data_IF_111746726574
#
_entry.id   IF_111746726574
#
_cell.length_a   1.000
_cell.length_b   1.000
_cell.length_c   1.000
_cell.angle_alpha   90.00
_cell.angle_beta   90.00
_cell.angle_gamma   90.00
#
_symmetry.space_group_name_H-M   'P 1'
#
loop_
_entity.id
_entity.type
_entity.pdbx_description
1 polymer ?
#
# COMPACT_ATOMS: atom_id res chain seq x y z
N UNK A 1 -12.11 -11.18 -6.20
CA UNK A 1 -11.96 -9.31 -5.93
C UNK A 1 -11.93 -8.41 -7.10
N UNK A 2 -12.25 -7.30 -6.59
CA UNK A 2 -12.41 -5.87 -7.33
C UNK A 2 -11.68 -5.24 -6.70
N UNK A 3 -10.92 -5.14 -7.32
CA UNK A 3 -10.37 -3.25 -7.46
C UNK A 3 -9.98 -2.32 -8.42
N UNK A 4 -10.53 -0.92 -7.47
CA UNK A 4 -11.50 0.15 -8.12
C UNK A 4 -10.78 1.54 -7.95
N UNK A 5 -10.03 2.29 -8.73
CA UNK A 5 -9.01 3.08 -8.40
C UNK A 5 -10.08 4.56 -8.22
N UNK A 6 -10.06 5.14 -7.33
CA UNK A 6 -10.78 5.89 -6.33
C UNK A 6 -10.00 7.40 -6.45
N UNK A 7 -9.11 7.82 -7.01
CA UNK A 7 -8.18 8.63 -6.61
C UNK A 7 -8.24 10.42 -7.68
N UNK A 8 -8.56 10.20 -8.64
CA UNK A 8 -8.66 11.47 -9.29
C UNK A 8 -10.15 12.40 -9.11
N UNK A 9 -9.85 13.76 -8.42
CA UNK A 9 -10.93 14.73 -8.67
C UNK A 9 -11.73 15.08 -10.01
N UNK A 10 -11.43 15.02 -10.86
CA UNK A 10 -11.67 15.04 -12.25
C UNK A 10 -12.79 13.74 -12.87
N UNK A 11 -12.55 12.41 -12.38
CA UNK A 11 -12.73 11.57 -12.88
C UNK A 11 -14.08 11.70 -11.31
N UNK A 12 -14.09 11.65 -10.72
CA UNK A 12 -15.39 11.73 -9.67
C UNK A 12 -16.10 12.95 -10.03
N UNK A 13 -15.56 13.99 -10.14
CA UNK A 13 -16.84 15.00 -10.94
C UNK A 13 -17.45 14.20 -12.24
N UNK A 14 -16.07 13.71 -13.67
CA UNK A 14 -17.33 13.25 -14.61
C UNK A 14 -17.90 12.24 -14.32
N UNK A 15 -18.17 11.06 -13.27
CA UNK A 15 -19.02 10.26 -12.87
C UNK A 15 -19.95 11.00 -12.05
N UNK A 16 -19.49 12.12 -11.07
CA UNK A 16 -20.94 12.39 -10.34
C UNK A 16 -22.18 13.29 -11.77
N UNK A 17 -21.38 13.94 -13.04
CA UNK A 17 -22.09 14.59 -13.65
C UNK A 17 -23.16 13.78 -14.62
N UNK A 18 -21.98 12.33 -14.85
CA UNK A 18 -23.08 11.43 -15.50
C UNK A 18 -24.08 10.54 -14.77
N UNK A 19 -23.77 9.84 -13.95
CA UNK A 19 -24.73 8.96 -13.07
C UNK A 19 -25.09 9.72 -11.85
N UNK A 20 -25.21 11.20 -11.68
CA UNK A 20 -25.72 11.55 -10.89
C UNK A 20 -24.89 11.70 -8.92
N UNK A 21 -24.34 10.68 -9.34
CA UNK A 21 -23.46 9.64 -7.70
C UNK A 21 -22.31 10.18 -8.02
N UNK A 22 -21.17 10.26 -6.61
CA UNK A 22 -20.36 9.70 -6.70
C UNK A 22 -19.61 8.63 -6.69
N UNK A 23 -18.41 8.22 -7.20
CA UNK A 23 -18.24 6.45 -7.62
C UNK A 23 -18.25 5.84 -6.52
N UNK A 24 -18.26 6.07 -5.33
CA UNK A 24 -18.62 5.13 -4.20
C UNK A 24 -20.03 4.92 -4.20
N UNK A 25 -20.92 5.88 -4.48
CA UNK A 25 -22.68 5.74 -4.17
C UNK A 25 -22.79 4.87 -5.78
N UNK A 26 -22.14 5.34 -6.87
CA UNK A 26 -22.42 4.36 -7.83
C UNK A 26 -22.26 3.20 -7.75
N UNK A 27 -20.99 2.77 -7.43
CA UNK A 27 -20.77 1.58 -7.26
C UNK A 27 -21.55 0.64 -6.08
N UNK A 28 -21.88 1.44 -5.23
CA UNK A 28 -22.82 0.84 -4.16
C UNK A 28 -24.49 0.82 -5.15
N UNK A 29 -24.92 1.63 -5.15
CA UNK A 29 -26.46 1.39 -6.27
C UNK A 29 -25.94 0.27 -7.56
N UNK A 30 -25.17 -0.06 -7.96
CA UNK A 30 -24.94 -1.03 -9.10
C UNK A 30 -24.04 -2.43 -7.78
N UNK A 31 -24.46 -2.77 -6.80
CA UNK A 31 -24.34 -3.80 -5.90
C UNK A 31 -23.07 -4.44 -6.15
N UNK A 32 -21.79 -3.92 -6.73
CA UNK A 32 -20.79 -3.38 -7.00
C UNK A 32 -19.79 -3.84 -5.45
N UNK A 33 -20.28 -2.92 -4.58
CA UNK A 33 -19.76 -2.44 -3.65
C UNK A 33 -19.87 -3.82 -2.19
N UNK A 34 -18.80 -4.52 -2.13
CA UNK A 34 -18.67 -5.65 -1.02
C UNK A 34 -17.58 -5.66 -0.50
N UNK A 35 -17.55 -7.05 0.57
CA UNK A 35 -16.23 -7.28 1.43
C UNK A 35 -14.85 -8.10 0.45
N UNK A 36 -15.53 -8.01 -1.02
CA UNK A 36 -14.80 -8.27 -2.06
C UNK A 36 -13.50 -7.23 -2.58
N UNK A 37 -14.72 -6.00 -2.68
CA UNK A 37 -13.80 -4.81 -3.32
C UNK A 37 -12.87 -4.31 -2.26
N UNK A 38 -11.72 -3.91 -2.93
CA UNK A 38 -10.45 -3.21 -2.86
C UNK A 38 -10.74 -1.63 -3.30
N UNK A 39 -10.71 -0.83 -2.76
CA UNK A 39 -10.61 0.52 -3.19
C UNK A 39 -9.69 1.31 -3.04
N UNK A 40 -8.75 1.34 -4.24
CA UNK A 40 -7.38 1.85 -4.16
C UNK A 40 -7.13 3.90 -4.20
N UNK A 41 -6.64 4.13 -3.02
CA UNK A 41 -6.69 5.58 -2.97
C UNK A 41 -7.53 6.43 -1.79
N UNK A 42 -8.51 6.20 -2.68
CA UNK A 42 -9.67 6.84 -1.45
C UNK A 42 -9.20 8.39 -0.75
N UNK A 43 -8.75 8.90 -1.88
CA UNK A 43 -8.37 10.16 -1.32
C UNK A 43 -9.88 11.27 -1.07
N UNK A 44 -10.13 11.50 -1.88
CA UNK A 44 -11.96 12.17 -1.84
C UNK A 44 -12.82 11.54 -1.29
N UNK A 45 -13.26 11.37 -0.39
CA UNK A 45 -14.67 10.97 0.35
C UNK A 45 -15.01 11.67 1.12
N UNK A 46 -16.25 11.57 1.63
CA UNK A 46 -16.95 12.35 2.58
C UNK A 46 -17.43 10.90 3.41
N UNK A 47 -17.96 11.69 4.85
CA UNK A 47 -18.34 11.14 5.78
C UNK A 47 -19.29 9.92 5.69
N UNK A 48 -20.29 9.80 4.93
CA UNK A 48 -21.52 9.02 4.26
C UNK A 48 -20.53 8.09 3.75
N UNK A 49 -19.92 8.16 2.50
CA UNK A 49 -18.75 7.34 2.13
C UNK A 49 -17.95 6.66 2.44
N UNK A 50 -17.34 6.81 3.92
CA UNK A 50 -16.68 6.17 4.78
C UNK A 50 -17.16 5.03 5.48
N UNK A 51 -18.21 5.51 6.07
CA UNK A 51 -19.11 4.96 6.42
C UNK A 51 -19.74 3.63 5.70
N UNK A 52 -20.86 4.54 4.34
CA UNK A 52 -20.72 3.14 3.21
C UNK A 52 -19.69 1.92 3.64
N UNK A 53 -18.58 2.18 3.03
CA UNK A 53 -17.20 1.35 2.68
C UNK A 53 -17.28 0.51 4.01
N UNK A 54 -17.11 0.97 5.33
CA UNK A 54 -17.46 0.11 6.88
C UNK A 54 -18.71 -1.28 6.53
N UNK A 55 -19.89 -0.18 5.99
CA UNK A 55 -20.93 -1.07 5.86
C UNK A 55 -20.71 -2.37 4.90
N UNK A 56 -20.38 -2.18 3.91
CA UNK A 56 -20.01 -2.84 2.77
C UNK A 56 -18.51 -3.93 3.06
N UNK A 57 -17.97 -3.38 4.14
CA UNK A 57 -16.96 -4.84 4.38
C UNK A 57 -15.75 -4.75 3.17
N UNK A 58 -15.74 -3.15 2.39
CA UNK A 58 -14.89 -2.91 1.34
C UNK A 58 -14.00 -2.43 1.88
N UNK A 59 -12.12 -3.15 1.39
CA UNK A 59 -10.91 -2.52 1.72
C UNK A 59 -10.75 -1.46 1.34
N UNK A 60 -9.48 -0.61 1.61
CA UNK A 60 -8.89 0.37 1.03
C UNK A 60 -7.44 0.60 1.28
N UNK A 61 -6.77 0.47 0.06
CA UNK A 61 -5.70 0.59 -0.49
C UNK A 61 -4.89 1.83 -0.57
N UNK A 62 -4.25 2.35 0.75
CA UNK A 62 -3.63 3.62 0.17
C UNK A 62 -2.65 3.45 0.31
N UNK A 63 -2.26 4.14 -1.28
CA UNK A 63 -1.28 4.48 -2.03
C UNK A 63 -0.63 5.82 -1.80
N UNK A 64 0.16 6.33 -1.04
CA UNK A 64 0.58 7.30 -0.13
C UNK A 64 1.58 8.49 -1.79
N UNK A 65 2.79 7.46 -1.80
CA UNK A 65 3.13 8.26 -2.86
C UNK A 65 2.95 8.60 -4.53
N UNK A 66 2.10 7.34 -4.61
CA UNK A 66 1.30 7.99 -5.69
C UNK A 66 0.52 9.21 -5.74
N UNK A 67 0.25 9.13 -4.45
CA UNK A 67 -1.26 10.53 -4.52
C UNK A 67 -0.44 11.67 -4.43
N UNK A 68 0.81 11.68 -3.47
CA UNK A 68 1.91 13.01 -3.79
C UNK A 68 2.05 13.09 -5.29
N UNK A 69 2.77 12.32 -5.69
CA UNK A 69 3.64 12.61 -6.69
C UNK A 69 2.25 13.25 -8.03
N UNK A 70 1.09 12.52 -8.08
CA UNK A 70 0.14 12.88 -8.95
C UNK A 70 -0.09 14.37 -8.36
N UNK A 71 -0.47 14.65 -7.24
CA UNK A 71 -1.38 15.86 -6.75
C UNK A 71 -2.25 15.42 -6.79
N UNK A 72 -2.81 14.39 -6.30
CA UNK A 72 -4.13 13.70 -5.97
C UNK A 72 -4.70 14.22 -4.31
N UNK A 73 -4.04 14.40 -3.40
CA UNK A 73 -4.05 14.87 -2.36
C UNK A 73 -3.73 13.93 -1.14
N UNK A 74 -4.73 14.16 -0.03
CA UNK A 74 -3.93 13.01 0.92
C UNK A 74 -5.06 12.39 1.50
N UNK A 75 -5.15 10.83 1.66
CA UNK A 75 -6.45 10.13 1.97
C UNK A 75 -6.90 9.89 3.15
N UNK A 76 -8.20 10.66 3.92
CA UNK A 76 -8.66 10.68 5.26
C UNK A 76 -7.86 9.07 6.15
N UNK A 77 -7.04 8.92 5.83
CA UNK A 77 -6.35 7.30 6.55
C UNK A 77 -6.84 7.12 8.16
N UNK A 78 -6.38 8.56 8.95
CA UNK A 78 -7.48 8.31 10.47
C UNK A 78 -8.45 8.22 10.29
N UNK A 79 -9.57 8.62 9.56
CA UNK A 79 -10.93 8.64 9.60
C UNK A 79 -11.67 7.41 9.23
N UNK A 80 -10.84 6.74 8.40
CA UNK A 80 -10.98 5.79 8.04
C UNK A 80 -10.86 4.86 8.69
N UNK A 81 -9.79 4.81 9.76
CA UNK A 81 -9.15 3.76 10.56
C UNK A 81 -10.04 4.04 11.80
N UNK A 82 -10.63 5.45 12.42
CA UNK A 82 -11.64 5.57 13.45
C UNK A 82 -12.48 4.81 13.46
N UNK A 83 -13.26 4.51 12.10
CA UNK A 83 -14.38 3.38 11.65
C UNK A 83 -13.91 2.56 11.19
N UNK A 84 -12.76 1.54 11.83
CA UNK A 84 -13.16 0.38 11.62
C UNK A 84 -12.85 0.08 10.02
N UNK A 85 -12.61 0.76 8.93
CA UNK A 85 -12.20 0.70 7.82
C UNK A 85 -11.08 -0.33 7.29
N UNK A 86 -11.04 -1.59 6.96
CA UNK A 86 -9.55 -2.14 6.75
C UNK A 86 -8.97 -1.54 5.45
N UNK A 87 -7.94 -0.49 6.28
CA UNK A 87 -6.92 -0.13 5.40
C UNK A 87 -5.99 -0.82 5.42
N UNK A 88 -5.44 -1.05 4.20
CA UNK A 88 -4.25 -1.62 3.71
C UNK A 88 -3.43 -0.59 3.14
N UNK A 89 -2.02 -0.74 2.34
CA UNK A 89 -1.02 -0.15 2.12
C UNK A 89 -0.49 -0.43 0.80
N UNK A 90 -0.47 0.22 0.15
CA UNK A 90 0.10 -0.47 -1.42
C UNK A 90 1.47 0.55 -2.12
N UNK A 91 2.09 0.37 -2.71
CA UNK A 91 2.71 1.34 -3.76
C UNK A 91 2.24 1.79 -5.84
N UNK A 92 1.02 1.30 -5.49
CA UNK A 92 1.12 1.65 -6.89
C UNK A 92 1.70 0.97 -7.47
N UNK A 93 1.23 1.21 -9.65
CA UNK A 93 2.32 0.85 -10.15
C UNK A 93 3.78 1.43 -10.54
N UNK A 94 4.28 1.01 -10.90
CA UNK A 94 6.04 1.88 -10.47
C UNK A 94 5.95 3.05 -11.82
N UNK A 95 4.94 3.00 -12.37
CA UNK A 95 4.87 4.47 -13.17
C UNK A 95 4.02 5.73 -12.15
N UNK A 96 3.64 5.54 -11.24
CA UNK A 96 2.19 6.30 -10.80
C UNK A 96 3.24 6.65 -9.15
N UNK A 97 4.20 6.28 -8.78
CA UNK A 97 5.68 5.86 -7.69
C UNK A 97 6.81 6.32 -8.38
N UNK A 98 6.97 6.09 -9.33
CA UNK A 98 8.32 5.36 -9.84
C UNK A 98 9.47 4.30 -8.75
N UNK A 99 8.40 4.49 -8.13
CA UNK A 99 9.46 2.73 -7.41
C UNK A 99 8.29 2.30 -6.82
N UNK A 100 8.62 1.06 -6.21
CA UNK A 100 7.79 0.25 -5.58
C UNK A 100 7.95 -0.05 -4.11
N UNK A 101 8.55 0.92 -3.52
CA UNK A 101 9.35 0.96 -2.40
C UNK A 101 8.05 1.07 -1.09
N UNK A 102 7.59 -0.17 -0.74
CA UNK A 102 7.11 -0.71 0.49
C UNK A 102 7.37 0.46 2.18
N UNK A 103 8.56 0.45 2.24
CA UNK A 103 9.19 1.80 3.19
C UNK A 103 8.53 2.77 3.11
N UNK A 104 8.84 3.11 1.92
CA UNK A 104 8.48 4.24 1.90
C UNK A 104 7.01 4.91 1.63
N UNK A 105 6.46 4.04 1.14
CA UNK A 105 4.74 4.16 1.55
C UNK A 105 4.48 3.79 2.90
N UNK A 106 5.27 2.76 3.59
CA UNK A 106 4.60 2.48 5.16
C UNK A 106 5.07 3.89 6.06
N UNK A 107 6.12 5.00 5.32
CA UNK A 107 6.50 5.89 6.43
C UNK A 107 5.80 7.39 5.99
N UNK A 108 5.37 7.05 4.95
CA UNK A 108 4.27 8.39 4.30
C UNK A 108 3.22 8.24 5.14
N UNK A 109 2.44 6.85 5.08
CA UNK A 109 0.90 6.58 5.36
C UNK A 109 1.20 7.44 7.46
N UNK A 110 2.35 6.79 7.69
CA UNK A 110 2.69 6.67 9.29
C UNK A 110 2.80 8.45 9.29
N UNK A 111 3.52 9.30 8.35
CA UNK A 111 3.51 10.61 8.98
C UNK A 111 2.80 12.12 7.90
N UNK A 112 2.06 11.23 7.12
CA UNK A 112 1.16 12.09 6.29
C UNK A 112 0.07 12.69 7.16
N UNK A 113 -0.59 11.55 7.73
CA UNK A 113 -2.14 12.46 8.83
C UNK A 113 -1.76 12.92 9.58
N UNK A 114 -0.50 12.72 10.50
CA UNK A 114 0.32 13.50 11.50
C UNK A 114 0.49 15.02 11.12
N UNK A 115 1.43 15.14 10.22
CA UNK A 115 1.53 16.29 9.56
C UNK A 115 0.42 17.60 9.25
N UNK A 116 -0.61 16.77 8.89
CA UNK A 116 -2.48 17.01 7.52
C UNK A 116 -3.51 17.59 9.33
N UNK A 117 -3.10 16.84 10.09
CA UNK A 117 -3.52 17.05 11.11
C UNK A 117 -3.42 17.53 12.47
N UNK A 118 -1.76 18.20 12.41
CA UNK A 118 -0.83 18.32 13.13
C UNK A 118 -1.67 17.35 14.78
N UNK A 119 -1.49 16.43 14.67
CA UNK A 119 -1.33 15.51 15.82
C UNK A 119 -0.01 14.43 15.87
N UNK A 120 0.58 14.16 16.64
CA UNK A 120 1.28 13.51 16.69
C UNK A 120 1.41 11.98 16.95
N UNK A 121 0.20 11.57 17.37
CA UNK A 121 -0.20 9.90 18.28
C UNK A 121 -0.92 9.41 17.35
N UNK A 122 -1.42 9.63 16.34
CA UNK A 122 -2.33 9.26 15.45
C UNK A 122 -1.84 8.52 14.67
N UNK A 123 -2.07 7.13 14.22
CA UNK A 123 -1.75 6.11 12.91
C UNK A 123 -0.51 5.57 13.55
N UNK A 124 0.19 4.86 14.59
CA UNK A 124 0.77 4.62 15.32
C UNK A 124 1.85 3.79 14.42
N UNK A 125 3.36 3.24 14.86
CA UNK A 125 4.04 2.18 13.95
C UNK A 125 3.07 0.74 14.00
N UNK A 126 2.74 0.00 15.08
CA UNK A 126 1.90 -0.67 14.88
C UNK A 126 0.95 -0.57 14.15
N UNK A 127 0.02 0.41 14.22
CA UNK A 127 -1.13 0.11 13.00
C UNK A 127 -0.54 0.41 11.79
N UNK A 128 0.60 0.67 11.81
CA UNK A 128 1.12 0.82 9.91
C UNK A 128 1.41 -0.86 9.49
N UNK A 129 2.57 -1.73 10.75
CA UNK A 129 2.93 -2.85 10.50
C UNK A 129 1.80 -3.58 10.09
N UNK A 130 0.42 -3.50 10.68
CA UNK A 130 -0.73 -4.04 10.54
C UNK A 130 -1.68 -3.97 8.83
N UNK A 131 -1.31 -2.90 8.64
CA UNK A 131 -2.01 -2.39 7.25
C UNK A 131 -0.74 -3.19 6.12
N UNK A 132 0.23 -3.16 6.32
CA UNK A 132 0.87 -3.60 5.48
C UNK A 132 1.22 -5.40 5.52
N UNK A 133 1.00 -5.88 6.35
CA UNK A 133 0.81 -7.49 6.46
C UNK A 133 -0.50 -7.76 7.04
N UNK A 134 -1.10 -7.95 8.00
CA UNK A 134 -2.44 -8.48 8.42
C UNK A 134 -4.01 -8.04 7.38
N UNK A 135 -4.05 -6.20 7.15
CA UNK A 135 -4.95 -5.78 6.53
C UNK A 135 -4.83 -6.24 5.26
N UNK A 136 -3.32 -6.01 4.97
CA UNK A 136 -3.16 -6.48 3.31
C UNK A 136 -3.84 -8.05 3.36
N UNK A 137 -3.46 -9.09 3.81
CA UNK A 137 -3.65 -10.50 3.85
C UNK A 137 -5.91 -10.30 3.94
N UNK A 138 -6.27 -9.81 5.04
CA UNK A 138 -7.61 -9.85 5.19
C UNK A 138 -8.13 -9.42 3.71
N UNK A 139 -7.99 -7.89 2.83
CA UNK A 139 -8.59 -7.44 1.96
C UNK A 139 -8.36 -8.06 1.08
N UNK A 140 -7.17 -9.16 0.54
CA UNK A 140 -7.16 -10.21 -0.27
C UNK A 140 -8.04 -11.85 0.19
N UNK A 141 -9.00 -11.65 1.22
CA UNK A 141 -9.44 -12.50 1.96
C UNK A 141 -8.75 -13.92 1.89
N UNK A 142 -7.26 -13.87 2.50
CA UNK A 142 -5.93 -14.75 2.35
C UNK A 142 -5.36 -14.36 4.42
N UNK A 143 -6.48 -14.30 5.13
CA UNK A 143 -5.93 -13.82 6.51
C UNK A 143 -5.76 -14.85 7.36
N UNK A 144 -6.19 -16.59 7.03
CA UNK A 144 -6.33 -17.62 7.45
C UNK A 144 -4.60 -17.90 7.13
N UNK A 145 -4.25 -17.68 6.16
CA UNK A 145 -3.18 -17.84 5.34
C UNK A 145 -1.57 -17.43 5.22
N UNK A 146 -1.63 -16.12 5.56
CA UNK A 146 -0.65 -15.30 5.45
C UNK A 146 -0.87 -13.64 6.40
N UNK A 147 -0.12 -13.03 6.25
CA UNK A 147 -0.52 -11.77 7.01
C UNK A 147 0.15 -11.55 8.30
N UNK A 148 0.71 -12.88 9.20
CA UNK A 148 1.09 -13.17 10.83
C UNK A 148 1.67 -14.35 10.81
N UNK A 149 3.01 -14.21 11.42
CA UNK A 149 3.81 -15.22 11.77
C UNK A 149 3.15 -16.11 12.63
N UNK A 150 2.72 -17.13 12.35
CA UNK A 150 1.81 -18.70 13.49
C UNK A 150 1.69 -19.62 12.30
N UNK A 151 1.73 -20.81 13.60
CA UNK A 151 1.54 -21.96 13.18
C UNK A 151 0.63 -22.30 12.37
N UNK A 152 1.19 -23.33 11.48
CA UNK A 152 -0.25 -23.22 10.25
C UNK A 152 -0.75 -22.26 8.82
N UNK A 153 0.24 -21.27 8.95
CA UNK A 153 0.24 -20.19 7.80
C UNK A 153 1.23 -20.58 7.09
N UNK A 154 1.14 -19.82 5.67
CA UNK A 154 2.16 -20.18 4.91
C UNK A 154 3.58 -19.21 4.90
N UNK A 155 4.59 -19.62 5.23
CA UNK A 155 5.97 -18.84 5.41
C UNK A 155 6.13 -17.69 4.21
N UNK A 156 5.63 -16.77 4.28
CA UNK A 156 6.13 -15.84 3.75
C UNK A 156 6.82 -14.71 4.63
N UNK A 157 7.81 -14.56 4.61
CA UNK A 157 8.83 -14.42 5.38
C UNK A 157 9.43 -13.20 5.22
N UNK A 158 9.98 -11.93 5.43
CA UNK A 158 11.08 -11.11 5.49
C UNK A 158 12.16 -11.22 6.43
N UNK A 159 13.32 -10.69 6.64
CA UNK A 159 14.21 -11.11 7.74
C UNK A 159 15.27 -9.50 7.15
N UNK A 160 14.79 -8.72 8.36
CA UNK A 160 15.57 -7.49 8.20
C UNK A 160 16.75 -7.36 8.99
N UNK A 161 17.39 -6.40 8.83
CA UNK A 161 18.57 -6.50 9.25
C UNK A 161 18.87 -5.26 10.26
N UNK A 162 19.32 -5.31 11.33
CA UNK A 162 19.29 -4.26 12.36
C UNK A 162 20.60 -3.95 12.74
N UNK A 163 21.95 -4.57 11.75
CA UNK A 163 23.33 -4.32 12.15
C UNK A 163 23.35 -3.19 11.35
N UNK A 164 22.85 -1.54 10.93
CA UNK A 164 23.28 -0.50 10.17
C UNK A 164 23.67 0.43 11.43
N UNK A 165 24.00 1.84 10.61
CA UNK A 165 24.69 2.55 12.08
C UNK A 165 23.16 3.02 12.61
N UNK A 166 22.17 3.02 11.44
CA UNK A 166 20.61 4.29 11.77
C UNK A 166 19.69 3.03 12.42
N UNK A 167 20.21 1.62 12.56
CA UNK A 167 19.38 0.81 13.43
C UNK A 167 19.68 0.77 14.92
N UNK A 168 21.17 1.67 14.74
CA UNK A 168 21.78 1.56 16.27
C UNK A 168 21.45 2.84 17.23
N UNK A 169 20.67 3.07 18.68
CA UNK A 169 20.31 1.80 19.31
C UNK A 169 19.16 1.76 18.69
N UNK A 170 18.79 0.30 19.01
CA UNK A 170 17.31 -0.47 18.68
C UNK A 170 16.28 -0.56 20.16
N UNK A 171 15.12 0.62 19.75
CA UNK A 171 14.89 0.67 21.37
C UNK A 171 13.18 -0.27 21.26
N UNK A 172 12.30 0.30 20.22
CA UNK A 172 11.36 -0.57 19.87
C UNK A 172 11.65 -0.99 18.19
N UNK A 173 11.48 -1.94 18.06
CA UNK A 173 11.46 -2.84 16.74
C UNK A 173 10.39 -2.60 15.50
N UNK A 174 9.22 -1.88 16.32
CA UNK A 174 7.98 -1.59 15.28
C UNK A 174 8.52 -0.31 14.80
N UNK A 175 8.72 0.90 15.30
CA UNK A 175 8.74 2.19 15.16
C UNK A 175 10.34 1.71 14.00
N UNK A 176 11.29 1.18 14.53
CA UNK A 176 12.37 1.47 13.83
C UNK A 176 11.86 0.63 12.38
N UNK A 177 10.89 -0.70 12.14
CA UNK A 177 10.76 -0.78 10.95
C UNK A 177 10.07 0.22 9.85
N UNK A 178 9.40 0.92 10.81
CA UNK A 178 8.49 2.37 9.92
C UNK A 178 9.32 3.25 9.66
N UNK A 179 10.13 3.87 10.99
CA UNK A 179 10.67 5.08 10.60
C UNK A 179 12.19 5.18 10.27
N UNK A 180 13.28 4.07 10.31
CA UNK A 180 14.30 3.87 10.01
C UNK A 180 14.93 2.98 9.60
N UNK A 181 14.20 1.94 8.81
CA UNK A 181 14.48 0.86 8.14
C UNK A 181 13.89 1.36 7.00
N UNK A 182 15.10 0.71 5.61
CA UNK A 182 14.73 0.70 4.37
C UNK A 182 14.87 -0.50 3.75
N UNK A 183 14.38 -0.30 2.36
CA UNK A 183 14.62 -2.06 1.63
C UNK A 183 15.98 -2.24 1.49
N UNK A 184 16.68 -1.86 2.04
CA UNK A 184 18.58 -2.24 1.75
C UNK A 184 18.44 -3.20 2.95
N UNK A 185 17.97 -3.13 3.96
CA UNK A 185 18.10 -3.79 4.82
C UNK A 185 17.17 -4.95 5.20
N UNK A 186 16.41 -5.28 4.08
CA UNK A 186 15.94 -6.92 4.28
C UNK A 186 17.38 -7.52 3.70
N UNK A 187 17.63 -8.54 3.94
CA UNK A 187 18.89 -9.88 3.94
C UNK A 187 17.83 -11.07 3.49
N UNK A 188 16.29 -11.56 3.86
CA UNK A 188 16.28 -12.82 2.98
C UNK A 188 14.57 -12.44 2.73
N UNK A 189 14.27 -13.00 2.19
CA UNK A 189 12.57 -13.21 1.31
C UNK A 189 13.01 -14.18 1.25
N UNK A 190 11.31 -14.73 2.00
CA UNK A 190 10.70 -16.68 1.72
C UNK A 190 9.21 -16.35 1.52
N UNK A 191 9.04 -17.35 0.01
CA UNK A 191 7.59 -17.40 -0.03
C UNK A 191 6.86 -18.36 -0.53
N UNK A 192 5.67 -18.65 0.23
CA UNK A 192 5.50 -20.35 0.49
C UNK A 192 6.76 -20.83 1.03
N UNK A 193 7.86 -20.90 2.07
CA UNK A 193 9.12 -21.31 2.33
C UNK A 193 10.12 -21.02 1.87
N UNK A 194 9.46 -21.02 0.18
CA UNK A 194 10.72 -20.56 -0.53
C UNK A 194 11.83 -19.49 -0.23
N UNK A 195 12.67 -19.66 -0.48
CA UNK A 195 13.84 -18.70 0.04
C UNK A 195 14.13 -17.91 -1.88
N UNK A 196 13.35 -16.75 -1.41
CA UNK A 196 13.32 -16.15 -3.02
C UNK A 196 14.84 -14.61 -3.17
N UNK A 197 15.04 -14.45 -1.77
CA UNK A 197 15.90 -13.60 -1.00
C UNK A 197 16.86 -13.69 -0.64
N UNK A 198 18.42 -14.20 -0.95
CA UNK A 198 19.71 -14.76 0.47
C UNK A 198 21.01 -13.34 0.52
N UNK A 199 20.80 -12.16 1.57
CA UNK A 199 21.89 -11.48 1.76
C UNK A 199 21.75 -10.26 0.49
N UNK A 200 20.30 -10.13 0.59
CA UNK A 200 20.01 -8.73 -0.64
C UNK A 200 20.21 -9.19 -2.05
N UNK A 201 20.60 -10.58 -2.55
CA UNK A 201 20.73 -10.79 -3.60
C UNK A 201 19.53 -12.03 -4.15
N UNK A 202 18.79 -11.84 -4.81
CA UNK A 202 17.25 -12.46 -5.77
C UNK A 202 18.15 -13.43 -6.69
N UNK A 203 17.59 -14.61 -6.24
CA UNK A 203 17.45 -16.42 -6.45
C UNK A 203 16.95 -16.21 -7.56
N UNK A 204 16.04 -15.97 -7.90
CA UNK A 204 14.60 -16.75 -8.85
C UNK A 204 15.38 -16.28 -10.09
N UNK A 205 16.14 -14.92 -10.71
CA UNK A 205 16.61 -14.57 -11.81
C UNK A 205 17.35 -13.92 -11.66
N UNK A 206 18.41 -14.05 -13.32
CA UNK A 206 19.32 -13.48 -13.35
C UNK A 206 19.28 -11.71 -13.43
N UNK A 207 19.90 -11.40 -12.87
CA UNK A 207 19.50 -9.47 -12.55
C UNK A 207 20.35 -9.16 -13.70
N UNK A 208 21.29 -9.60 -14.33
CA UNK A 208 22.12 -8.96 -15.46
C UNK A 208 21.81 -9.35 -16.81
N UNK A 209 20.89 -10.18 -17.01
CA UNK A 209 19.99 -10.85 -18.27
C UNK A 209 19.15 -9.86 -18.18
N UNK A 210 18.23 -9.45 -16.90
CA UNK A 210 17.40 -8.95 -16.78
C UNK A 210 17.76 -7.21 -16.94
N UNK A 211 18.69 -6.81 -16.74
CA UNK A 211 19.30 -5.18 -16.76
C UNK A 211 19.71 -4.93 -18.12
N UNK A 212 20.18 -6.32 -19.26
CA UNK A 212 20.46 -6.22 -20.48
C UNK A 212 19.27 -5.99 -21.37
N UNK A 213 17.83 -6.98 -21.25
CA UNK A 213 17.02 -6.67 -21.93
C UNK A 213 15.98 -5.32 -21.38
N UNK A 214 16.48 -5.10 -20.70
CA UNK A 214 15.64 -2.96 -19.91
C UNK A 214 15.98 -2.30 -20.67
N UNK A 215 17.71 -1.89 -20.54
CA UNK A 215 18.33 -1.38 -21.37
C UNK A 215 18.10 -1.42 -22.61
N UNK A 216 17.32 -2.39 -23.77
CA UNK A 216 17.19 -2.39 -24.89
C UNK A 216 15.97 -1.69 -25.07
N UNK A 217 14.80 -1.63 -24.36
CA UNK A 217 13.83 -0.86 -24.62
C UNK A 217 13.89 0.53 -24.62
N UNK A 218 15.20 1.42 -24.13
CA UNK A 218 15.23 2.46 -24.01
C UNK A 218 15.49 3.40 -25.05
N UNK A 219 16.23 3.00 -26.24
CA UNK A 219 15.82 3.43 -27.64
C UNK A 219 14.92 3.40 -28.03
N UNK A 220 13.88 2.27 -28.21
CA UNK A 220 12.78 1.95 -28.73
C UNK A 220 11.37 3.60 -28.12
N UNK A 221 11.57 3.43 -27.03
CA UNK A 221 10.72 4.36 -25.98
C UNK A 221 10.77 5.94 -26.12
N UNK A 222 12.24 6.08 -26.11
CA UNK A 222 13.10 7.55 -26.79
C UNK A 222 12.45 7.88 -28.17
N UNK A 223 12.48 6.99 -28.90
CA UNK A 223 11.82 7.35 -30.38
C UNK A 223 10.63 7.30 -30.25
N UNK A 224 9.53 6.76 -29.37
CA UNK A 224 8.16 6.66 -29.45
C UNK A 224 7.51 7.79 -28.87
N UNK A 225 8.68 8.83 -28.13
CA UNK A 225 8.77 10.76 -27.56
C UNK A 225 8.56 11.21 -28.59
N UNK A 226 9.28 11.25 -29.88
CA UNK A 226 9.59 12.14 -30.89
C UNK A 226 7.95 12.47 -31.46
#
# INVERSE_FOLDING_TARGET
QRQMCIRDRFEQSDIAKRYGASVIRHLDNLDILDDRSILAHCVHLDDYEKDLIKERGSAVAHNPMSNLKLGSGIAPVQSLLERQVNVTIGTDGAISGNDLDMWLSMRLAATLPKGALMKPDIVPAKEVIEMVTLNGARALGKANDLGSLEVGKKADIIVVSTNAIHAAPLFDPLTHLVYSSAKSDVKHVFVDGVQCVRNGSILTVNMDDILYEVRKLEKPILESLK
#
